data_IF_005156053379
#
_entry.id   IF_005156053379
#
_cell.length_a   1.000
_cell.length_b   1.000
_cell.length_c   1.000
_cell.angle_alpha   90.00
_cell.angle_beta   90.00
_cell.angle_gamma   90.00
#
_symmetry.space_group_name_H-M   'P 1'
#
loop_
_entity.id
_entity.type
_entity.pdbx_description
1 polymer ?
#
# COMPACT_ATOMS: atom_id res chain seq x y z
N UNK A 1 -0.03 32.68 11.90
CA UNK A 1 0.31 33.58 10.27
C UNK A 1 2.13 32.60 9.78
N UNK A 2 2.17 31.40 8.99
CA UNK A 2 3.22 30.39 8.69
C UNK A 2 3.90 31.51 7.57
N UNK A 3 5.59 31.37 7.47
CA UNK A 3 5.71 32.23 6.78
C UNK A 3 5.54 31.08 5.20
N UNK A 4 5.42 31.34 4.17
CA UNK A 4 5.41 30.83 2.87
C UNK A 4 6.12 30.91 1.74
N UNK A 5 7.33 31.48 2.24
CA UNK A 5 8.58 31.99 1.55
C UNK A 5 9.95 31.64 1.98
N UNK A 6 9.81 30.90 2.65
CA UNK A 6 11.31 29.96 3.20
C UNK A 6 11.68 28.55 3.63
N UNK A 7 11.14 27.68 2.60
CA UNK A 7 11.26 26.48 2.96
C UNK A 7 12.31 26.24 2.29
N UNK A 8 13.07 25.28 2.94
CA UNK A 8 14.25 24.05 2.48
C UNK A 8 14.05 24.32 0.95
N UNK A 9 12.74 23.76 0.48
CA UNK A 9 12.40 23.71 -0.92
C UNK A 9 12.25 24.67 -2.27
N UNK A 10 11.98 26.49 -1.40
CA UNK A 10 12.50 27.24 -2.05
C UNK A 10 13.52 28.00 -2.14
N UNK A 11 14.43 27.40 -0.96
CA UNK A 11 16.05 27.87 -0.87
C UNK A 11 16.82 26.84 -2.30
N UNK A 12 16.70 25.26 -2.61
CA UNK A 12 17.11 23.87 -3.19
C UNK A 12 16.69 24.51 -4.62
N UNK A 13 15.54 25.18 -4.74
CA UNK A 13 15.14 25.25 -5.82
C UNK A 13 15.61 26.50 -6.91
N UNK A 14 16.17 27.61 -6.06
CA UNK A 14 17.55 28.38 -6.46
C UNK A 14 18.71 27.82 -7.17
N UNK A 15 19.17 27.17 -5.66
CA UNK A 15 20.56 27.04 -6.13
C UNK A 15 20.57 25.34 -7.51
N UNK A 16 19.82 24.68 -7.24
CA UNK A 16 19.18 23.72 -7.99
C UNK A 16 17.78 24.13 -8.92
N UNK A 17 17.65 24.78 -10.22
CA UNK A 17 16.39 24.71 -10.51
C UNK A 17 16.18 23.35 -11.31
N UNK A 18 16.58 22.36 -12.02
CA UNK A 18 16.55 20.94 -12.30
C UNK A 18 15.91 20.24 -11.33
N UNK A 19 16.05 20.88 -9.52
CA UNK A 19 16.03 19.96 -8.44
C UNK A 19 14.24 19.57 -8.46
N UNK A 20 14.01 18.42 -8.50
CA UNK A 20 12.17 17.58 -8.73
C UNK A 20 12.22 17.53 -7.32
N UNK A 21 11.19 17.67 -6.41
CA UNK A 21 11.22 17.08 -5.09
C UNK A 21 9.85 16.41 -5.66
N UNK A 22 9.74 15.40 -5.58
CA UNK A 22 8.41 14.30 -5.93
C UNK A 22 7.36 14.36 -4.54
N UNK A 23 6.80 16.10 -5.02
CA UNK A 23 5.47 15.96 -4.08
C UNK A 23 4.52 14.66 -4.54
N UNK A 24 3.37 14.96 -3.64
CA UNK A 24 2.27 13.78 -3.18
C UNK A 24 1.42 13.76 -4.97
N UNK A 25 1.67 14.30 -5.61
CA UNK A 25 1.23 14.39 -6.97
C UNK A 25 1.27 13.44 -8.11
N UNK A 26 2.62 13.03 -8.09
CA UNK A 26 2.77 11.49 -8.83
C UNK A 26 2.08 10.58 -8.26
N UNK A 27 1.94 10.39 -7.14
CA UNK A 27 1.20 9.59 -6.46
C UNK A 27 -0.29 9.41 -6.72
N UNK A 28 -0.67 10.15 -6.90
CA UNK A 28 -2.43 10.27 -7.36
C UNK A 28 -1.95 10.20 -9.08
N UNK A 29 -1.63 9.87 -9.85
CA UNK A 29 -1.01 8.80 -11.03
C UNK A 29 -1.25 7.21 -10.98
N UNK A 30 -0.82 6.94 -9.75
CA UNK A 30 -1.31 5.15 -9.79
C UNK A 30 -2.34 4.97 -9.39
N UNK A 31 -2.37 4.06 -9.84
CA UNK A 31 -4.01 3.07 -9.73
C UNK A 31 -4.78 2.83 -8.98
N UNK A 32 -5.97 3.67 -8.54
CA UNK A 32 -7.07 4.07 -7.77
C UNK A 32 -7.30 2.26 -6.92
N UNK A 33 -7.80 2.03 -8.11
CA UNK A 33 -8.20 0.39 -7.60
C UNK A 33 -7.00 -0.07 -7.10
N UNK A 34 -6.48 -0.74 -6.67
CA UNK A 34 -5.35 -0.93 -5.98
C UNK A 34 -5.51 -0.44 -4.38
N UNK A 35 -5.50 0.76 -4.57
CA UNK A 35 -5.77 1.33 -3.32
C UNK A 35 -6.34 1.08 -2.75
N UNK A 36 -8.51 0.68 -3.44
CA UNK A 36 -9.51 0.72 -3.21
C UNK A 36 -9.86 -0.87 -2.64
N UNK A 37 -8.52 -1.34 -3.32
CA UNK A 37 -8.76 -3.09 -2.95
C UNK A 37 -8.63 -3.34 -1.56
N UNK A 38 -7.13 -2.93 -1.29
CA UNK A 38 -6.20 -2.71 -0.10
C UNK A 38 -7.32 -2.56 1.35
N UNK A 39 -7.62 -1.33 1.13
CA UNK A 39 -8.69 -0.53 1.67
C UNK A 39 -10.26 -1.47 2.06
N UNK A 40 -10.35 -2.19 1.16
CA UNK A 40 -11.82 -3.25 1.08
C UNK A 40 -11.51 -4.25 1.95
N UNK A 41 -10.33 -4.63 1.59
CA UNK A 41 -9.60 -6.12 2.13
C UNK A 41 -9.66 -5.48 3.69
N UNK A 42 -8.98 -4.69 3.88
CA UNK A 42 -8.31 -4.35 5.18
C UNK A 42 -9.71 -4.03 6.40
N UNK A 43 -10.90 -3.16 5.75
CA UNK A 43 -12.02 -2.98 6.36
C UNK A 43 -12.94 -4.14 6.63
N UNK A 44 -12.94 -5.07 5.88
CA UNK A 44 -13.71 -6.63 5.53
C UNK A 44 -12.97 -7.35 7.22
N UNK A 45 -12.14 -7.77 7.29
CA UNK A 45 -11.49 -8.10 8.48
C UNK A 45 -11.24 -7.04 9.75
N UNK A 46 -11.13 -5.89 9.71
CA UNK A 46 -11.20 -4.77 10.91
C UNK A 46 -12.57 -4.72 11.56
N UNK A 47 -14.24 -5.35 10.53
CA UNK A 47 -14.94 -4.57 10.99
C UNK A 47 -15.53 -6.51 11.62
N UNK A 48 -14.88 -7.43 12.10
CA UNK A 48 -15.11 -8.70 12.65
C UNK A 48 -13.49 -9.13 12.99
N UNK A 49 -13.25 -9.51 14.02
CA UNK A 49 -11.97 -10.31 14.89
C UNK A 49 -12.77 -11.99 14.42
N UNK A 50 -13.61 -12.39 14.50
CA UNK A 50 -14.08 -13.86 14.25
C UNK A 50 -13.28 -14.24 12.51
N UNK A 51 -13.66 -13.29 11.79
CA UNK A 51 -13.25 -13.23 10.27
C UNK A 51 -11.47 -12.91 10.23
N UNK A 52 -10.70 -12.06 11.28
CA UNK A 52 -9.47 -12.43 11.25
C UNK A 52 -8.62 -13.68 11.94
N UNK A 53 -9.20 -14.49 12.62
CA UNK A 53 -9.23 -16.06 13.29
C UNK A 53 -9.49 -16.78 12.31
N UNK A 54 -10.79 -16.84 11.44
CA UNK A 54 -11.03 -17.62 10.65
C UNK A 54 -9.61 -17.84 9.20
N UNK A 55 -9.26 -16.89 8.77
CA UNK A 55 -8.29 -16.29 8.02
C UNK A 55 -7.22 -16.67 8.05
N UNK A 56 -6.90 -16.88 9.15
CA UNK A 56 -5.33 -17.18 10.08
C UNK A 56 -5.19 -18.94 9.75
N UNK A 57 -6.64 -19.47 9.54
CA UNK A 57 -6.81 -20.99 9.31
C UNK A 57 -6.03 -21.14 7.53
N UNK A 58 -6.57 -20.91 6.80
CA UNK A 58 -6.14 -20.25 5.17
C UNK A 58 -4.52 -19.90 4.84
N UNK A 59 -4.01 -19.03 6.33
CA UNK A 59 -2.41 -18.70 6.21
C UNK A 59 -2.11 -20.02 6.71
N UNK A 60 -2.17 -20.59 7.29
CA UNK A 60 -2.11 -21.82 7.56
C UNK A 60 -1.81 -22.99 6.54
N UNK A 61 -2.87 -22.79 6.19
CA UNK A 61 -3.18 -23.71 4.91
C UNK A 61 -2.69 -23.63 3.82
N UNK A 62 -2.61 -22.23 3.74
CA UNK A 62 -1.12 -21.70 2.52
C UNK A 62 0.58 -21.93 2.30
N UNK A 63 0.67 -22.16 4.21
CA UNK A 63 2.07 -21.97 4.43
C UNK A 63 2.61 -20.54 4.93
N UNK A 64 2.20 -19.92 4.85
CA UNK A 64 2.13 -18.51 4.82
C UNK A 64 2.16 -17.40 6.71
N UNK A 65 3.41 -16.77 7.05
CA UNK A 65 3.15 -16.78 8.31
C UNK A 65 1.93 -15.81 8.45
N UNK A 66 1.47 -16.06 9.98
CA UNK A 66 0.14 -15.46 10.17
C UNK A 66 0.60 -14.11 10.16
N UNK A 67 -0.45 -13.45 9.64
CA UNK A 67 -0.23 -11.62 9.70
C UNK A 67 -1.44 -11.15 9.75
N UNK A 68 -1.74 -9.97 10.62
CA UNK A 68 -2.52 -9.31 10.17
C UNK A 68 -2.49 -8.45 9.25
N UNK A 69 -3.48 -7.87 8.23
CA UNK A 69 -4.03 -7.18 7.29
C UNK A 69 -3.48 -5.61 7.66
N UNK A 70 -2.89 -4.68 7.04
CA UNK A 70 -2.55 -3.60 7.64
C UNK A 70 -3.38 -2.30 6.98
N UNK A 71 -3.57 -1.45 7.65
CA UNK A 71 -4.42 -0.77 7.36
C UNK A 71 -3.78 0.28 6.28
N UNK A 72 -4.48 0.84 5.31
CA UNK A 72 -3.47 1.56 4.41
C UNK A 72 -3.62 2.85 5.24
N UNK A 73 -2.59 3.62 5.39
CA UNK A 73 -2.65 4.98 5.84
C UNK A 73 -3.10 6.23 4.55
N UNK A 74 -3.96 6.83 5.32
CA UNK A 74 -4.52 7.88 4.20
C UNK A 74 -3.94 8.90 3.33
N UNK A 75 -2.70 9.39 4.06
CA UNK A 75 -2.22 10.40 3.85
C UNK A 75 -0.72 9.82 2.85
N UNK A 76 -0.43 8.75 2.97
CA UNK A 76 1.14 8.64 1.90
C UNK A 76 0.85 7.06 1.78
N UNK A 77 1.30 7.23 0.17
CA UNK A 77 2.00 6.13 -0.55
C UNK A 77 3.36 5.78 -0.38
N UNK A 78 4.18 6.42 0.89
CA UNK A 78 5.18 6.24 1.58
C UNK A 78 5.20 5.31 2.26
N UNK A 79 3.87 5.16 3.26
CA UNK A 79 3.58 3.89 4.08
C UNK A 79 2.81 2.63 2.66
N UNK A 80 2.61 2.55 1.49
CA UNK A 80 1.86 1.61 1.08
C UNK A 80 2.50 0.65 0.83
N UNK A 81 4.09 0.67 0.78
CA UNK A 81 4.87 -0.54 0.71
C UNK A 81 4.46 -1.73 1.79
N UNK A 82 3.85 -1.19 3.19
CA UNK A 82 4.30 -2.35 3.91
C UNK A 82 2.88 -3.08 3.80
N UNK A 83 1.90 -2.63 3.52
CA UNK A 83 0.61 -2.60 2.91
C UNK A 83 0.82 -3.80 1.52
N UNK A 84 1.28 -3.14 0.72
CA UNK A 84 1.38 -3.83 -0.60
C UNK A 84 2.28 -5.51 -0.47
N UNK A 85 3.45 -5.33 0.29
CA UNK A 85 4.18 -5.77 0.43
C UNK A 85 3.35 -7.63 1.27
N UNK A 86 2.41 -6.81 2.34
CA UNK A 86 1.85 -8.02 3.04
C UNK A 86 0.51 -8.35 2.68
N UNK A 87 0.05 -7.89 1.46
CA UNK A 87 -1.41 -8.01 0.64
C UNK A 87 -0.63 -9.05 -0.31
N UNK A 88 0.65 -8.83 -1.06
CA UNK A 88 1.41 -9.77 -2.09
C UNK A 88 1.89 -11.33 -1.25
N UNK A 89 2.53 -11.00 0.23
CA UNK A 89 2.76 -12.10 1.17
C UNK A 89 1.79 -13.19 1.48
N UNK A 90 0.58 -12.36 1.46
CA UNK A 90 -0.90 -13.31 1.73
C UNK A 90 -2.27 -13.66 0.55
N UNK A 91 -1.27 -13.05 -0.30
CA UNK A 91 -2.36 -13.36 -1.89
C UNK A 91 -3.22 -14.37 -2.03
N UNK A 92 -2.79 -15.48 -1.85
CA UNK A 92 -3.11 -17.18 -2.23
C UNK A 92 -3.96 -17.31 -0.84
N UNK A 93 -3.72 -17.14 0.18
CA UNK A 93 -4.77 -17.09 1.43
C UNK A 93 -5.80 -15.68 1.44
N UNK A 94 -5.36 -15.23 1.05
CA UNK A 94 -6.83 -14.06 0.82
C UNK A 94 -7.34 -14.66 -0.90
N UNK A 95 -7.10 -15.07 -2.00
CA UNK A 95 -7.88 -15.77 -2.75
C UNK A 95 -9.06 -17.01 -2.33
N UNK A 96 -8.14 -17.73 -1.68
CA UNK A 96 -8.84 -18.72 -0.88
C UNK A 96 -10.08 -18.53 -0.13
N UNK A 97 -9.78 -17.49 1.18
CA UNK A 97 -10.61 -17.19 2.44
C UNK A 97 -11.57 -16.68 1.23
N UNK A 98 -11.55 -15.79 0.50
CA UNK A 98 -12.62 -14.94 -0.41
C UNK A 98 -13.52 -15.96 -1.23
N UNK A 99 -12.83 -16.73 -1.90
CA UNK A 99 -13.93 -17.95 -2.39
C UNK A 99 -14.65 -18.77 -1.51
N UNK A 100 -14.23 -19.24 -0.06
CA UNK A 100 -14.96 -19.43 0.90
C UNK A 100 -15.75 -18.77 1.72
N UNK A 101 -15.60 -17.81 1.66
CA UNK A 101 -16.67 -16.41 1.97
C UNK A 101 -18.11 -16.08 1.04
N UNK A 102 -17.50 -16.21 -0.38
CA UNK A 102 -18.50 -15.97 -1.80
C UNK A 102 -19.40 -17.45 -1.10
N UNK A 103 -19.11 -18.51 -1.22
CA UNK A 103 -19.77 -19.59 -1.22
C UNK A 103 -20.23 -20.06 0.02
N UNK A 104 -20.16 -19.70 1.01
CA UNK A 104 -20.69 -20.02 2.60
C UNK A 104 -21.51 -18.30 2.74
N UNK A 105 -21.28 -16.73 1.90
CA UNK A 105 -22.06 -15.87 2.32
C UNK A 105 -22.39 -15.26 1.59
N UNK A 106 -23.81 -14.37 1.08
CA UNK A 106 -24.05 -13.74 0.36
C UNK A 106 -23.77 -12.66 0.53
N UNK A 107 -22.29 -12.08 0.31
CA UNK A 107 -22.04 -10.55 0.84
C UNK A 107 -21.09 -10.22 -0.23
N UNK A 108 -21.87 -9.33 -0.90
CA UNK A 108 -21.17 -8.49 -2.18
C UNK A 108 -19.60 -8.05 -1.97
N UNK A 109 -19.93 -8.04 -0.76
CA UNK A 109 -18.71 -7.40 -0.23
C UNK A 109 -17.45 -8.24 -0.46
N UNK A 110 -17.72 -9.65 -0.17
CA UNK A 110 -16.64 -10.82 -1.11
C UNK A 110 -16.67 -10.91 -2.23
N UNK A 111 -17.60 -10.91 -3.07
CA UNK A 111 -17.77 -11.34 -4.61
C UNK A 111 -16.74 -9.77 -4.91
N UNK A 112 -17.02 -8.37 -4.76
CA UNK A 112 -16.26 -7.60 -4.99
C UNK A 112 -14.44 -7.74 -4.91
N UNK A 113 -14.38 -7.97 -3.63
CA UNK A 113 -12.82 -8.52 -3.05
C UNK A 113 -12.54 -9.69 -3.97
N UNK A 114 -12.82 -10.77 -4.20
CA UNK A 114 -12.87 -11.92 -5.05
C UNK A 114 -12.52 -11.56 -6.59
N UNK A 115 -13.41 -10.85 -7.16
CA UNK A 115 -13.11 -10.38 -8.90
C UNK A 115 -11.94 -9.39 -8.93
N UNK A 116 -11.62 -8.54 -7.93
CA UNK A 116 -10.62 -7.88 -7.58
C UNK A 116 -9.27 -8.59 -8.10
N UNK A 117 -9.32 -9.90 -6.67
CA UNK A 117 -7.94 -10.43 -6.82
C UNK A 117 -8.05 -11.37 -7.68
N UNK A 118 -8.91 -11.79 -8.54
CA UNK A 118 -8.77 -12.82 -9.64
C UNK A 118 -8.55 -11.78 -11.35
N UNK A 119 -8.49 -10.52 -10.68
CA UNK A 119 -8.09 -9.64 -11.80
C UNK A 119 -6.63 -10.24 -12.30
N UNK A 120 -6.16 -10.40 -13.19
CA UNK A 120 -4.62 -10.91 -14.16
C UNK A 120 -3.96 -9.63 -13.85
N UNK A 121 -4.63 -8.14 -13.75
CA UNK A 121 -3.43 -6.99 -13.79
C UNK A 121 -3.71 -6.30 -12.21
N UNK A 122 -4.45 -7.25 -11.30
CA UNK A 122 -3.99 -6.79 -10.15
C UNK A 122 -2.70 -7.24 -9.29
N UNK A 123 -2.32 -8.27 -9.53
CA UNK A 123 -1.48 -9.08 -8.90
C UNK A 123 -0.41 -8.31 -9.91
N UNK A 124 0.22 -8.48 -11.18
CA UNK A 124 0.84 -7.37 -11.91
C UNK A 124 1.22 -6.18 -11.38
N UNK A 125 0.27 -5.50 -11.25
CA UNK A 125 0.13 -4.12 -10.87
C UNK A 125 0.96 -3.91 -8.94
N UNK A 126 0.43 -5.38 -8.56
CA UNK A 126 1.16 -5.14 -6.66
C UNK A 126 2.73 -5.11 -6.93
N UNK A 127 2.94 -6.37 -7.87
CA UNK A 127 4.07 -6.07 -8.19
C UNK A 127 5.03 -5.04 -8.68
N UNK A 128 4.39 -4.59 -9.51
CA UNK A 128 5.28 -3.19 -9.90
C UNK A 128 5.50 -2.76 -8.71
N UNK A 129 3.92 -2.19 -7.98
CA UNK A 129 4.54 -1.53 -6.91
C UNK A 129 5.52 -1.62 -5.63
N UNK A 130 5.67 -2.40 -5.11
CA UNK A 130 6.73 -3.49 -4.39
C UNK A 130 8.20 -3.95 -4.87
N UNK A 131 8.26 -3.35 -6.49
CA UNK A 131 9.74 -3.23 -7.20
C UNK A 131 9.94 -1.46 -7.00
N UNK A 132 9.08 -0.86 -7.21
CA UNK A 132 9.30 0.94 -7.43
C UNK A 132 9.06 1.30 -6.21
N UNK A 133 8.32 1.32 -4.88
CA UNK A 133 8.15 1.94 -3.91
C UNK A 133 9.27 2.22 -3.34
N UNK A 134 10.27 0.94 -3.21
CA UNK A 134 11.21 1.41 -2.41
C UNK A 134 12.06 2.14 -3.07
N UNK A 135 12.50 2.53 -4.23
CA UNK A 135 13.31 3.37 -4.78
C UNK A 135 13.03 5.07 -4.12
N UNK A 136 11.45 5.27 -4.17
CA UNK A 136 10.74 6.50 -3.77
C UNK A 136 10.98 6.90 -2.37
N UNK A 137 10.88 5.80 -1.73
CA UNK A 137 10.96 5.34 -0.07
C UNK A 137 12.23 6.26 0.14
N UNK A 138 13.15 4.68 -0.45
CA UNK A 138 14.73 5.90 -0.02
C UNK A 138 15.14 6.87 -0.22
N UNK A 139 14.72 7.61 -1.28
CA UNK A 139 14.82 8.56 -1.92
C UNK A 139 14.37 9.46 -0.89
N UNK A 140 12.93 9.36 -0.61
CA UNK A 140 12.16 10.07 0.31
C UNK A 140 12.78 10.68 2.12
N UNK A 141 13.24 9.17 1.96
CA UNK A 141 14.24 9.27 3.94
C UNK A 141 15.85 9.68 3.45
N UNK A 142 16.28 10.20 2.45
CA UNK A 142 17.07 10.89 1.85
C UNK A 142 16.90 12.53 2.11
N UNK A 143 16.23 12.12 1.22
CA UNK A 143 15.40 13.88 1.59
C UNK A 143 14.56 14.49 2.72
N UNK A 144 14.56 13.48 3.28
CA UNK A 144 14.07 14.29 5.26
C UNK A 144 15.22 14.33 6.05
N UNK A 145 16.35 13.41 5.40
CA UNK A 145 17.21 13.82 6.73
C UNK A 145 17.63 15.04 7.36
N UNK A 146 17.79 14.77 8.46
CA UNK A 146 17.92 16.14 9.61
C UNK A 146 18.84 16.81 9.30
N UNK A 147 20.14 15.65 9.04
CA UNK A 147 21.75 16.10 8.87
C UNK A 147 22.05 16.22 7.15
N UNK A 148 22.68 17.13 6.67
CA UNK A 148 23.35 17.35 5.74
C UNK A 148 24.31 16.30 5.24
N UNK A 149 23.43 15.28 4.05
CA UNK A 149 24.57 14.42 3.07
C UNK A 149 24.89 14.61 2.09
N UNK A 150 24.83 16.02 1.30
CA UNK A 150 25.79 16.83 0.53
C UNK A 150 27.02 17.32 0.97
N UNK A 151 28.49 16.39 1.19
CA UNK A 151 29.46 17.10 1.64
C UNK A 151 29.32 18.43 0.21
N UNK A 152 30.06 19.00 0.46
CA UNK A 152 30.06 20.25 -0.58
C UNK A 152 32.00 20.80 -0.26
#
# INVERSE_FOLDING_TARGET
MMREHHSLMSLLKKDVPSLYVFKSDACHKLPRHIEDLTRNIYNYFNSSSKRTVEFAEFQTFCNVKMHKILHPSQTRWLSFQAVDTRILEQYESLQLFFIDCVSKHDILACDNILQKLNDPVTKLFLYFLDFVLPFFNNLNKEMQAESPKLHV
#
